data_IF_747524424631
#
_entry.id   IF_747524424631
#
_cell.length_a   1.000
_cell.length_b   1.000
_cell.length_c   1.000
_cell.angle_alpha   90.00
_cell.angle_beta   90.00
_cell.angle_gamma   90.00
#
_symmetry.space_group_name_H-M   'P 1'
#
loop_
_entity.id
_entity.type
_entity.pdbx_description
1 polymer ?
#
# COMPACT_ATOMS: atom_id res chain seq x y z
N UNK A 1 2.43 45.71 -54.71
CA UNK A 1 3.16 46.23 -54.09
C UNK A 1 2.66 45.33 -52.71
N UNK A 2 3.40 44.83 -51.81
CA UNK A 2 4.88 44.57 -52.01
C UNK A 2 5.05 42.60 -51.20
N UNK A 3 5.30 42.32 -52.31
CA UNK A 3 5.96 41.18 -51.35
C UNK A 3 7.54 40.98 -50.63
N UNK A 4 7.88 40.02 -50.11
CA UNK A 4 9.24 39.35 -49.23
C UNK A 4 8.82 39.10 -47.67
N UNK A 5 9.54 38.32 -47.24
CA UNK A 5 10.06 37.10 -47.22
C UNK A 5 9.23 36.29 -46.08
N UNK A 6 8.90 34.70 -46.64
CA UNK A 6 9.60 33.76 -45.64
C UNK A 6 10.85 33.60 -44.70
N UNK A 7 11.30 33.79 -44.00
CA UNK A 7 12.09 33.16 -42.91
C UNK A 7 12.94 31.89 -43.11
N UNK A 8 13.72 31.89 -43.65
CA UNK A 8 14.21 30.45 -43.79
C UNK A 8 14.80 29.08 -43.16
N UNK A 9 14.14 28.20 -42.86
CA UNK A 9 14.13 27.04 -42.17
C UNK A 9 15.92 26.38 -41.98
N UNK A 10 16.27 26.94 -40.74
CA UNK A 10 18.01 26.58 -40.45
C UNK A 10 18.12 24.47 -40.01
N UNK A 11 17.98 24.45 -40.93
CA UNK A 11 18.60 22.65 -40.80
C UNK A 11 19.48 22.84 -40.11
N UNK A 12 19.31 21.74 -38.93
CA UNK A 12 20.30 20.92 -38.21
C UNK A 12 19.83 19.96 -37.99
N UNK A 13 20.21 18.58 -39.22
CA UNK A 13 20.39 17.20 -38.92
C UNK A 13 20.87 16.63 -37.51
N UNK A 14 20.18 17.04 -36.34
CA UNK A 14 20.97 16.00 -35.20
C UNK A 14 21.07 14.75 -35.44
N UNK A 15 21.01 14.21 -36.40
CA UNK A 15 21.85 12.98 -36.49
C UNK A 15 22.91 12.64 -35.83
N UNK A 16 23.17 12.92 -34.33
CA UNK A 16 24.10 12.38 -33.57
C UNK A 16 23.68 11.32 -33.48
N UNK A 17 24.09 10.27 -34.41
CA UNK A 17 24.85 8.66 -34.20
C UNK A 17 25.76 8.63 -33.22
N UNK A 18 25.98 8.91 -31.95
CA UNK A 18 26.28 8.80 -31.40
C UNK A 18 26.42 7.88 -30.60
N UNK A 19 27.15 6.25 -31.03
CA UNK A 19 27.57 5.45 -30.42
C UNK A 19 26.92 4.80 -29.42
N UNK A 20 25.69 4.15 -28.77
CA UNK A 20 25.27 3.99 -27.45
C UNK A 20 25.90 2.97 -26.64
N UNK A 21 27.31 4.11 -26.42
CA UNK A 21 27.90 3.81 -25.32
C UNK A 21 27.13 3.12 -23.99
N UNK A 22 27.35 1.91 -23.79
CA UNK A 22 26.54 0.87 -23.38
C UNK A 22 25.90 1.61 -21.91
N UNK A 23 24.55 2.27 -21.47
CA UNK A 23 24.51 2.74 -20.59
C UNK A 23 24.86 1.71 -19.12
N UNK A 24 24.43 2.27 -18.16
CA UNK A 24 24.70 1.40 -16.83
C UNK A 24 23.27 0.81 -16.79
N UNK A 25 23.61 -0.83 -16.79
CA UNK A 25 22.37 -1.48 -16.57
C UNK A 25 21.40 -1.62 -15.65
N UNK A 26 22.29 -1.17 -14.30
CA UNK A 26 21.62 -1.50 -13.05
C UNK A 26 22.18 -0.46 -11.93
N UNK A 27 21.51 -0.02 -10.93
CA UNK A 27 22.28 0.89 -9.86
C UNK A 27 21.41 0.78 -8.69
N UNK A 28 21.76 0.68 -7.70
CA UNK A 28 21.06 0.40 -5.86
C UNK A 28 21.71 2.02 -5.17
N UNK A 29 22.61 2.83 -6.16
CA UNK A 29 23.47 3.81 -5.30
C UNK A 29 22.67 4.70 -4.10
N UNK A 30 20.73 5.38 -4.45
CA UNK A 30 20.30 6.16 -3.98
C UNK A 30 19.29 5.48 -3.41
N UNK A 31 19.00 3.90 -3.52
CA UNK A 31 17.71 3.63 -2.98
C UNK A 31 17.69 4.25 -1.29
N UNK A 32 18.31 3.59 -0.76
CA UNK A 32 18.83 3.22 0.45
C UNK A 32 18.47 4.76 1.38
N UNK A 33 19.25 5.63 0.63
CA UNK A 33 19.13 7.19 1.19
C UNK A 33 17.62 7.86 0.80
N UNK A 34 16.91 7.12 -0.46
CA UNK A 34 15.30 7.45 -0.40
C UNK A 34 14.43 7.02 0.25
N UNK A 35 14.94 5.32 0.68
CA UNK A 35 14.29 4.81 1.95
C UNK A 35 13.94 5.25 3.26
N UNK A 36 15.70 6.20 3.65
CA UNK A 36 15.86 6.60 4.80
C UNK A 36 14.73 7.90 5.07
N UNK A 37 15.10 8.72 3.85
CA UNK A 37 14.34 10.46 3.68
C UNK A 37 12.88 10.04 4.60
N UNK A 38 12.37 9.19 3.69
CA UNK A 38 10.66 9.11 4.21
C UNK A 38 11.06 8.35 5.52
N UNK A 39 12.15 7.45 5.73
CA UNK A 39 12.54 6.32 7.34
C UNK A 39 11.42 4.94 6.44
N UNK A 40 12.00 3.98 7.03
CA UNK A 40 11.34 3.10 6.96
C UNK A 40 10.54 2.35 7.62
N UNK A 41 9.01 2.37 8.00
CA UNK A 41 8.12 2.42 8.49
C UNK A 41 8.30 0.53 8.99
N UNK A 42 7.99 0.28 10.31
CA UNK A 42 7.41 -1.08 10.43
C UNK A 42 5.69 -0.73 10.44
N UNK A 43 5.39 -2.25 9.77
CA UNK A 43 3.93 -2.08 9.98
C UNK A 43 3.32 -2.09 10.87
N UNK A 44 2.23 -1.78 11.51
CA UNK A 44 1.01 -1.41 12.28
C UNK A 44 0.73 -3.18 13.37
N UNK A 45 1.38 -2.62 14.31
CA UNK A 45 1.08 -4.32 15.31
C UNK A 45 -0.24 -3.69 16.28
N UNK A 46 -1.18 -4.03 16.10
CA UNK A 46 -2.97 -4.12 16.89
C UNK A 46 -2.71 -4.84 17.78
N UNK A 47 -3.60 -4.77 18.43
CA UNK A 47 -3.48 -5.69 19.92
C UNK A 47 -4.48 -7.03 19.23
N UNK A 48 -5.82 -6.89 18.32
CA UNK A 48 -5.58 -8.13 17.97
C UNK A 48 -5.69 -8.15 16.32
N UNK A 49 -5.13 -9.11 15.79
CA UNK A 49 -5.16 -8.93 14.53
C UNK A 49 -6.15 -10.05 14.22
N UNK A 50 -5.91 -10.08 12.42
CA UNK A 50 -7.72 -10.13 11.67
C UNK A 50 -7.47 -12.08 11.36
N UNK A 51 -8.42 -12.83 11.68
CA UNK A 51 -8.64 -14.15 11.86
C UNK A 51 -8.29 -14.93 10.61
N UNK A 52 -8.40 -13.83 9.40
CA UNK A 52 -8.15 -14.59 7.74
C UNK A 52 -7.01 -15.44 7.90
N UNK A 53 -7.54 -16.77 7.29
CA UNK A 53 -6.48 -17.88 6.91
C UNK A 53 -6.67 -18.52 8.29
N UNK A 54 -7.26 -18.58 9.20
CA UNK A 54 -7.36 -19.52 10.19
C UNK A 54 -8.53 -20.64 9.69
N UNK A 55 -8.46 -22.07 9.78
CA UNK A 55 -8.98 -23.05 9.86
C UNK A 55 -10.97 -22.98 10.01
N UNK A 56 -11.44 -22.92 8.71
CA UNK A 56 -12.89 -22.51 8.82
C UNK A 56 -13.76 -23.46 9.92
N UNK A 57 -13.01 -24.36 10.05
CA UNK A 57 -14.17 -25.16 11.30
C UNK A 57 -13.68 -24.82 12.48
N UNK A 58 -12.51 -24.50 13.28
CA UNK A 58 -12.01 -23.68 13.87
C UNK A 58 -13.07 -21.98 14.60
N UNK A 59 -12.83 -21.56 13.11
CA UNK A 59 -13.93 -20.43 12.88
C UNK A 59 -15.39 -20.52 13.52
N UNK A 60 -15.90 -21.38 12.80
CA UNK A 60 -17.63 -21.83 13.07
C UNK A 60 -17.78 -21.94 14.46
N UNK A 61 -16.91 -22.83 14.96
CA UNK A 61 -16.58 -23.57 16.56
C UNK A 61 -16.77 -22.22 17.65
N UNK A 62 -15.86 -21.40 16.99
CA UNK A 62 -15.45 -20.36 17.62
C UNK A 62 -16.88 -19.03 18.22
N UNK A 63 -17.49 -19.15 16.83
CA UNK A 63 -18.03 -18.04 16.21
C UNK A 63 -19.78 -18.61 17.48
N UNK A 64 -19.86 -19.78 17.32
CA UNK A 64 -21.05 -20.13 18.25
C UNK A 64 -20.91 -20.21 19.46
N UNK A 65 -19.02 -20.67 20.10
CA UNK A 65 -19.44 -20.23 21.80
C UNK A 65 -19.31 -18.87 21.59
N UNK A 66 -19.00 -18.23 21.55
CA UNK A 66 -18.94 -16.47 21.66
C UNK A 66 -20.34 -16.12 21.51
N UNK A 67 -20.99 -16.62 20.58
CA UNK A 67 -22.44 -16.31 21.09
C UNK A 67 -23.42 -16.76 22.14
N UNK A 68 -22.85 -17.90 22.86
CA UNK A 68 -23.90 -18.95 23.31
C UNK A 68 -23.25 -18.15 25.07
N UNK A 69 -21.88 -17.66 25.59
CA UNK A 69 -21.29 -17.07 26.47
C UNK A 69 -21.97 -15.71 26.23
N UNK A 70 -22.05 -14.76 25.11
CA UNK A 70 -22.65 -13.52 25.10
C UNK A 70 -23.89 -13.28 25.47
N UNK A 71 -25.04 -14.56 25.17
CA UNK A 71 -26.41 -14.52 25.43
C UNK A 71 -26.47 -14.53 27.11
N UNK A 72 -25.75 -15.82 27.39
CA UNK A 72 -25.72 -15.96 29.11
C UNK A 72 -25.22 -15.00 30.11
N UNK A 73 -24.51 -13.74 29.67
CA UNK A 73 -23.37 -12.97 29.87
C UNK A 73 -24.30 -11.62 30.09
N UNK A 74 -25.76 -11.79 29.11
CA UNK A 74 -26.76 -10.68 28.95
C UNK A 74 -28.11 -10.92 29.97
N UNK A 75 -28.15 -12.12 30.00
CA UNK A 75 -29.06 -12.32 31.09
C UNK A 75 -28.87 -11.85 32.40
N UNK A 76 -27.53 -12.72 32.70
CA UNK A 76 -26.99 -12.70 33.74
C UNK A 76 -26.90 -10.79 34.19
N UNK A 77 -26.57 -9.96 33.28
CA UNK A 77 -26.62 -8.49 33.35
C UNK A 77 -28.45 -8.07 33.88
N UNK A 78 -29.21 -8.76 32.49
CA UNK A 78 -30.52 -8.25 32.90
C UNK A 78 -30.80 -8.67 34.63
N UNK A 79 -30.89 -9.84 35.10
CA UNK A 79 -31.16 -10.57 36.16
C UNK A 79 -29.88 -9.40 37.23
N UNK A 80 -29.28 -8.94 36.70
CA UNK A 80 -28.95 -8.15 38.06
C UNK A 80 -29.28 -6.63 38.04
N UNK A 81 -29.31 -5.99 37.13
CA UNK A 81 -29.96 -4.83 36.64
C UNK A 81 -31.31 -5.11 36.87
N UNK A 82 -32.58 -6.10 37.34
CA UNK A 82 -33.79 -5.93 37.75
C UNK A 82 -33.33 -5.97 39.27
N UNK A 83 -32.58 -6.36 39.50
CA UNK A 83 -32.41 -6.58 41.36
C UNK A 83 -31.72 -5.65 42.17
N UNK A 84 -31.68 -4.41 40.94
CA UNK A 84 -30.89 -3.13 41.84
C UNK A 84 -32.72 -1.99 41.13
#
# INVERSE_FOLDING_TARGET
>A
MEAFRPSPASFVPFTNRLNMAKSKNHTNHNQTSKAHRNGIKKPRTNRYPNLRGVDPKFLRNQRYAKHGSEKALREARAAAKSSA
#
